data_IF_155439691795
#
_entry.id   IF_155439691795
#
_cell.length_a   1.000
_cell.length_b   1.000
_cell.length_c   1.000
_cell.angle_alpha   90.00
_cell.angle_beta   90.00
_cell.angle_gamma   90.00
#
_symmetry.space_group_name_H-M   'P 1'
#
loop_
_entity.id
_entity.type
_entity.pdbx_description
1 polymer ?
#
# COMPACT_ATOMS: atom_id res chain seq x y z
N UNK A 1 68.54 15.61 1.74
CA UNK A 1 68.08 15.59 1.03
C UNK A 1 67.41 13.88 1.19
N UNK A 2 66.28 13.82 1.54
CA UNK A 2 65.90 12.64 2.40
C UNK A 2 65.32 11.95 0.97
N UNK A 3 65.73 10.40 0.45
CA UNK A 3 65.17 9.62 -0.95
C UNK A 3 64.24 8.78 0.10
N UNK A 4 63.04 9.19 -0.54
CA UNK A 4 61.83 8.40 -0.33
C UNK A 4 62.37 6.65 -0.68
N UNK A 5 62.06 6.31 0.37
CA UNK A 5 62.24 4.33 0.47
C UNK A 5 61.19 4.04 -0.62
N UNK A 6 61.11 2.93 -1.43
CA UNK A 6 60.14 2.45 -2.23
C UNK A 6 59.51 1.71 -1.82
N UNK A 7 58.19 1.61 -1.65
CA UNK A 7 57.32 0.63 -1.00
C UNK A 7 57.27 -0.88 -1.26
N UNK A 8 57.27 -1.59 -0.22
CA UNK A 8 57.88 -3.22 -0.74
C UNK A 8 56.11 -3.34 -0.96
N UNK A 9 56.02 -3.90 -1.94
CA UNK A 9 55.05 -4.98 -2.84
C UNK A 9 53.67 -5.55 -1.40
N UNK A 10 54.63 -6.15 -0.05
CA UNK A 10 53.47 -6.58 0.93
C UNK A 10 53.11 -4.96 1.71
N UNK A 11 53.53 -3.94 1.76
CA UNK A 11 53.11 -3.08 2.50
C UNK A 11 52.23 -2.58 1.54
N UNK A 12 52.02 -2.44 0.03
CA UNK A 12 50.84 -1.91 -0.88
C UNK A 12 49.54 -2.86 -0.47
N UNK A 13 50.03 -4.11 -0.32
CA UNK A 13 48.89 -5.30 -0.26
C UNK A 13 48.15 -4.97 1.10
N UNK A 14 48.82 -4.78 2.25
CA UNK A 14 48.54 -4.23 3.41
C UNK A 14 47.42 -3.17 3.11
N UNK A 15 47.84 -1.82 2.47
CA UNK A 15 47.10 -0.47 2.16
C UNK A 15 46.13 -1.22 1.92
N UNK A 16 46.18 -2.09 0.48
CA UNK A 16 45.40 -2.27 0.06
C UNK A 16 43.66 -2.72 0.52
N UNK A 17 44.09 -3.87 1.42
CA UNK A 17 43.51 -4.33 2.25
C UNK A 17 42.79 -3.47 3.09
N UNK A 18 42.99 -2.94 4.40
CA UNK A 18 43.12 -1.83 5.08
C UNK A 18 41.92 -0.25 3.79
N UNK A 19 42.29 -0.49 3.13
CA UNK A 19 41.77 0.79 2.56
C UNK A 19 40.47 0.24 1.84
N UNK A 20 40.35 -1.37 1.82
CA UNK A 20 38.91 -2.37 1.32
C UNK A 20 37.99 -2.13 2.25
N UNK A 21 38.65 -2.69 3.41
CA UNK A 21 38.22 -2.78 5.07
C UNK A 21 37.33 -1.85 5.03
N UNK A 22 37.84 -0.73 5.27
CA UNK A 22 36.97 0.88 5.50
C UNK A 22 35.75 1.11 5.13
N UNK A 23 36.26 0.56 3.11
CA UNK A 23 35.19 0.98 2.04
C UNK A 23 33.77 0.14 2.61
N UNK A 24 34.12 -0.99 2.97
CA UNK A 24 33.17 -1.99 3.61
C UNK A 24 32.18 -1.78 4.70
N UNK A 25 33.02 -1.26 5.75
CA UNK A 25 32.91 -0.27 6.81
C UNK A 25 31.65 0.94 6.74
N UNK A 26 32.27 1.74 5.54
CA UNK A 26 31.59 2.79 5.28
C UNK A 26 30.33 2.27 4.96
N UNK A 27 30.30 1.52 3.82
CA UNK A 27 28.45 0.77 3.04
C UNK A 27 27.88 0.45 4.18
N UNK A 28 28.10 -0.42 5.20
CA UNK A 28 27.76 -1.26 5.71
C UNK A 28 27.11 0.06 6.71
N UNK A 29 27.45 1.00 7.44
CA UNK A 29 26.81 1.74 8.18
C UNK A 29 26.33 2.67 7.65
N UNK A 30 26.22 3.26 6.14
CA UNK A 30 25.03 3.78 5.39
C UNK A 30 23.77 2.92 5.40
N UNK A 31 23.81 1.84 4.85
CA UNK A 31 23.22 1.08 4.86
C UNK A 31 22.29 0.87 5.15
N UNK A 32 22.85 0.60 7.22
CA UNK A 32 21.96 0.35 8.25
C UNK A 32 21.50 2.04 8.84
N UNK A 33 22.20 2.89 8.48
CA UNK A 33 21.57 4.43 8.70
C UNK A 33 20.27 4.39 7.64
N UNK A 34 20.31 4.19 6.43
CA UNK A 34 19.41 4.00 5.15
C UNK A 34 17.84 3.19 5.94
N UNK A 35 18.24 2.26 6.21
CA UNK A 35 17.21 1.32 6.73
C UNK A 35 16.72 1.69 8.37
N UNK A 36 17.42 2.43 8.75
CA UNK A 36 16.70 3.50 10.52
C UNK A 36 15.63 4.08 9.61
N UNK A 37 16.46 5.15 8.75
CA UNK A 37 16.21 6.00 8.09
C UNK A 37 14.39 5.93 7.27
N UNK A 38 14.25 4.23 6.41
CA UNK A 38 12.94 4.10 6.09
C UNK A 38 12.21 3.64 7.03
N UNK A 39 12.34 2.91 8.07
CA UNK A 39 11.76 1.89 9.36
C UNK A 39 11.42 3.55 10.26
N UNK A 40 12.01 4.51 10.18
CA UNK A 40 11.29 5.52 10.91
C UNK A 40 10.78 6.32 10.48
N UNK A 41 10.18 6.48 8.77
CA UNK A 41 9.33 7.36 8.14
C UNK A 41 8.22 6.01 7.49
N UNK A 42 8.62 4.72 7.82
CA UNK A 42 7.19 3.89 8.07
C UNK A 42 6.47 3.69 9.16
N UNK A 43 7.01 3.81 10.09
CA UNK A 43 6.40 4.27 11.74
C UNK A 43 5.63 5.54 11.47
N UNK A 44 5.97 6.43 11.43
CA UNK A 44 5.54 7.91 11.21
C UNK A 44 4.73 7.94 9.88
N UNK A 45 4.75 7.28 9.40
CA UNK A 45 3.41 7.35 7.88
C UNK A 45 1.74 6.21 8.45
N UNK A 46 2.30 5.75 8.94
CA UNK A 46 1.27 4.64 9.85
C UNK A 46 0.28 5.51 10.86
N UNK A 47 0.68 7.01 11.42
CA UNK A 47 -0.15 7.33 11.87
C UNK A 47 -0.49 9.08 11.23
N UNK A 48 -0.68 9.27 10.40
CA UNK A 48 -0.88 10.26 9.26
C UNK A 48 -1.40 10.16 7.65
N UNK A 49 -1.39 9.29 7.27
CA UNK A 49 -2.73 9.30 6.07
C UNK A 49 -4.14 9.01 6.31
N UNK A 50 -4.75 10.02 6.01
CA UNK A 50 -6.52 10.06 6.38
C UNK A 50 -6.63 8.68 4.80
N UNK A 51 -7.04 7.55 5.42
CA UNK A 51 -8.17 6.98 4.70
C UNK A 51 -9.04 7.90 4.39
N UNK A 52 -9.72 6.85 3.23
CA UNK A 52 -10.88 7.53 2.60
C UNK A 52 -11.60 7.31 3.61
N UNK A 53 -11.84 6.96 4.78
CA UNK A 53 -13.21 7.28 5.77
C UNK A 53 -12.81 7.91 7.11
N UNK A 54 -13.48 9.06 7.18
CA UNK A 54 -13.02 9.96 8.38
C UNK A 54 -13.16 9.46 9.29
N UNK A 55 -12.29 9.49 10.26
CA UNK A 55 -12.35 9.55 12.01
C UNK A 55 -12.94 11.01 12.63
N UNK A 56 -13.50 10.72 13.09
CA UNK A 56 -14.30 11.57 14.39
C UNK A 56 -13.67 11.78 15.54
N UNK A 57 -12.92 12.83 15.79
CA UNK A 57 -12.11 12.87 17.34
C UNK A 57 -13.19 12.47 18.81
N UNK A 58 -14.42 12.19 18.43
CA UNK A 58 -15.13 12.34 19.71
C UNK A 58 -15.43 10.54 19.96
N UNK A 59 -15.22 9.82 18.58
CA UNK A 59 -15.01 8.09 18.87
C UNK A 59 -14.40 7.62 19.77
N UNK A 60 -15.13 7.14 20.59
CA UNK A 60 -14.59 5.40 21.30
C UNK A 60 -13.17 5.43 20.77
N UNK A 61 -12.42 4.58 21.58
CA UNK A 61 -10.97 3.89 21.04
C UNK A 61 -11.26 2.95 20.36
N UNK A 62 -12.70 1.95 21.04
CA UNK A 62 -12.66 0.72 20.15
C UNK A 62 -13.54 1.14 18.59
N UNK A 63 -14.46 1.93 18.38
CA UNK A 63 -15.14 2.06 17.20
C UNK A 63 -13.65 3.34 16.31
N UNK A 64 -12.71 3.99 17.12
CA UNK A 64 -11.73 4.65 16.68
C UNK A 64 -10.74 3.13 15.50
N UNK A 65 -11.14 2.14 16.44
CA UNK A 65 -9.58 1.17 15.82
C UNK A 65 -10.76 0.52 14.77
N UNK A 66 -11.62 0.29 15.03
CA UNK A 66 -12.36 -0.82 13.82
C UNK A 66 -12.02 0.46 12.84
N UNK A 67 -12.71 1.78 12.40
CA UNK A 67 -12.51 2.48 11.55
C UNK A 67 -11.02 2.48 11.01
N UNK A 68 -10.21 2.53 11.62
CA UNK A 68 -8.40 2.69 11.63
C UNK A 68 -8.38 1.81 10.87
N UNK A 69 -8.82 0.10 11.05
CA UNK A 69 -7.80 -1.00 10.53
C UNK A 69 -8.99 -0.87 9.18
N UNK A 70 -10.14 -1.05 8.79
CA UNK A 70 -11.01 -0.42 8.13
C UNK A 70 -10.30 0.20 6.50
N UNK A 71 -9.96 1.57 7.24
CA UNK A 71 -9.00 2.38 6.68
C UNK A 71 -7.62 1.58 6.07
N UNK A 72 -7.00 1.02 6.80
CA UNK A 72 -5.55 0.74 6.69
C UNK A 72 -6.01 -0.81 5.56
N UNK A 73 -7.05 -1.53 5.73
CA UNK A 73 -7.50 -2.17 4.42
C UNK A 73 -7.50 -1.60 3.12
N UNK A 74 -8.75 -0.24 3.10
CA UNK A 74 -8.85 0.27 1.73
C UNK A 74 -6.93 0.63 1.16
N UNK A 75 -6.77 0.90 1.84
CA UNK A 75 -4.84 1.39 1.61
C UNK A 75 -4.76 -0.11 0.94
N UNK A 76 -4.54 -0.95 1.73
CA UNK A 76 -3.79 -2.13 1.24
C UNK A 76 -4.49 -2.91 0.17
N UNK A 77 -5.00 -2.87 -0.26
CA UNK A 77 -6.21 -3.53 -1.35
C UNK A 77 -5.99 -2.19 -2.71
N UNK A 78 -5.35 -1.31 -2.49
CA UNK A 78 -5.05 -0.46 -3.52
C UNK A 78 -6.27 0.59 -4.37
N UNK A 79 -6.75 1.07 -2.44
CA UNK A 79 -7.99 2.11 -3.03
C UNK A 79 -7.60 3.16 -4.31
N UNK A 80 -8.20 3.97 -4.96
CA UNK A 80 -7.90 5.09 -5.70
C UNK A 80 -9.28 5.97 -5.19
N UNK A 81 -8.79 7.17 -5.47
CA UNK A 81 -9.82 7.82 -5.69
C UNK A 81 -10.48 8.55 -7.25
N UNK A 82 -9.36 8.53 -8.27
CA UNK A 82 -9.49 8.39 -9.56
C UNK A 82 -9.79 7.55 -10.32
N UNK A 83 -11.22 6.69 -9.76
CA UNK A 83 -11.45 5.19 -10.14
C UNK A 83 -11.45 4.97 -11.88
N UNK A 84 -11.80 6.50 -12.28
CA UNK A 84 -11.75 6.62 -14.08
C UNK A 84 -10.57 6.09 -14.89
N UNK A 85 -9.33 6.72 -13.67
CA UNK A 85 -7.92 6.12 -14.16
C UNK A 85 -7.86 4.68 -13.79
N UNK A 86 -8.26 4.29 -12.91
CA UNK A 86 -8.25 2.88 -12.52
C UNK A 86 -8.78 1.33 -13.47
N UNK A 87 -10.21 2.09 -14.10
CA UNK A 87 -10.25 1.00 -14.64
C UNK A 87 -9.79 1.35 -16.35
N UNK A 88 -9.06 2.24 -16.65
CA UNK A 88 -8.03 2.34 -17.51
C UNK A 88 -6.95 1.41 -17.14
N UNK A 89 -6.43 1.71 -16.29
CA UNK A 89 -5.20 1.08 -15.98
C UNK A 89 -5.27 -0.26 -15.80
N UNK A 90 -6.71 -1.20 -15.42
CA UNK A 90 -6.81 -2.82 -15.34
C UNK A 90 -6.94 -2.68 -16.58
N UNK A 91 -8.04 -2.38 -17.45
CA UNK A 91 -7.97 -2.81 -18.70
C UNK A 91 -6.81 -2.62 -19.98
N UNK A 92 -5.79 -1.67 -19.40
CA UNK A 92 -4.87 -1.94 -19.99
C UNK A 92 -3.76 -3.23 -19.59
N UNK A 93 -3.74 -3.00 -18.32
CA UNK A 93 -3.19 -4.14 -17.76
C UNK A 93 -3.12 -5.92 -18.16
N UNK A 94 -4.99 -6.28 -19.07
CA UNK A 94 -4.76 -7.30 -19.71
C UNK A 94 -3.90 -7.66 -20.94
N UNK A 95 -3.57 -6.86 -21.45
CA UNK A 95 -3.17 -6.84 -22.96
C UNK A 95 -1.75 -7.24 -22.98
N UNK A 96 -0.85 -7.34 -22.03
CA UNK A 96 0.09 -7.99 -21.77
C UNK A 96 0.38 -9.50 -21.94
N UNK A 97 -0.50 -9.83 -21.40
CA UNK A 97 -0.72 -11.10 -20.66
C UNK A 97 -1.76 -11.90 -21.74
N UNK A 98 -2.50 -11.41 -23.00
CA UNK A 98 -3.36 -11.80 -23.77
C UNK A 98 -2.62 -12.72 -24.64
N UNK A 99 -3.38 -13.88 -24.77
CA UNK A 99 -2.46 -15.21 -25.61
C UNK A 99 -1.25 -16.03 -24.65
N UNK A 100 -0.89 -15.45 -23.92
CA UNK A 100 -0.11 -16.56 -22.79
C UNK A 100 -1.15 -17.19 -21.45
N UNK A 101 -1.63 -18.16 -21.89
CA UNK A 101 -2.49 -19.02 -20.94
C UNK A 101 -2.25 -18.67 -19.97
N UNK A 102 -1.04 -19.26 -19.06
CA UNK A 102 -0.59 -19.23 -17.81
C UNK A 102 -0.80 -17.85 -17.12
N UNK A 103 0.09 -17.25 -17.45
CA UNK A 103 0.12 -15.88 -17.20
C UNK A 103 -1.51 -15.24 -17.09
N UNK A 104 -2.33 -15.35 -17.83
CA UNK A 104 -3.79 -15.13 -18.25
C UNK A 104 -4.41 -15.38 -17.25
N UNK A 105 -4.45 -16.83 -16.90
CA UNK A 105 -5.53 -17.17 -15.54
C UNK A 105 -4.49 -16.80 -14.15
N UNK A 106 -3.03 -16.62 -14.01
CA UNK A 106 -2.83 -16.25 -12.68
C UNK A 106 -3.14 -14.72 -12.27
N UNK A 107 -3.57 -14.12 -13.50
CA UNK A 107 -3.70 -12.77 -13.81
C UNK A 107 -5.54 -12.70 -13.21
N UNK A 108 -6.23 -13.65 -13.61
CA UNK A 108 -7.72 -13.96 -13.16
C UNK A 108 -7.90 -14.22 -11.95
N UNK A 109 -7.05 -15.05 -11.61
CA UNK A 109 -7.11 -15.85 -10.42
C UNK A 109 -7.08 -14.26 -8.94
N UNK A 110 -5.97 -13.28 -9.29
CA UNK A 110 -5.29 -12.44 -8.50
C UNK A 110 -7.13 -11.18 -8.85
N UNK A 111 -6.96 -11.08 -9.90
CA UNK A 111 -8.63 -10.51 -9.73
C UNK A 111 -9.52 -10.83 -8.96
N UNK A 112 -10.04 -12.08 -9.60
CA UNK A 112 -11.22 -13.26 -8.42
C UNK A 112 -10.60 -12.37 -7.08
N UNK A 113 -9.59 -12.53 -6.29
CA UNK A 113 -9.22 -12.63 -4.93
C UNK A 113 -9.01 -11.32 -4.67
N UNK A 114 -8.66 -10.44 -5.59
CA UNK A 114 -8.85 -8.71 -5.35
C UNK A 114 -10.16 -8.39 -5.29
N UNK A 115 -11.30 -9.06 -6.02
CA UNK A 115 -12.40 -8.65 -5.70
C UNK A 115 -12.80 -9.37 -4.51
N UNK A 116 -13.03 -10.49 -4.37
CA UNK A 116 -13.60 -10.85 -3.26
C UNK A 116 -12.98 -9.92 -1.53
N UNK A 117 -12.19 -9.68 -1.37
CA UNK A 117 -11.48 -8.76 -0.50
C UNK A 117 -12.02 -7.61 -0.75
N UNK A 118 -12.98 -6.87 -1.90
CA UNK A 118 -13.73 -5.76 -2.57
C UNK A 118 -15.23 -6.01 -1.62
N UNK A 119 -15.52 -7.34 -1.59
CA UNK A 119 -16.61 -7.26 -0.86
C UNK A 119 -16.86 -7.70 0.20
N UNK A 120 -15.34 -7.89 0.93
CA UNK A 120 -15.49 -7.79 2.42
C UNK A 120 -15.03 -6.63 3.37
N UNK A 121 -14.45 -5.70 2.20
CA UNK A 121 -14.43 -4.38 2.44
C UNK A 121 -15.77 -3.64 2.92
N UNK A 122 -16.83 -3.76 1.98
CA UNK A 122 -18.41 -3.48 1.34
C UNK A 122 -19.16 -3.87 3.14
N UNK A 123 -18.45 -4.74 3.44
CA UNK A 123 -19.32 -5.67 4.23
C UNK A 123 -19.01 -4.40 5.62
N UNK A 124 -17.81 -4.54 5.76
CA UNK A 124 -16.86 -3.77 6.71
C UNK A 124 -17.78 -2.59 7.15
N UNK A 125 -17.87 -1.77 6.01
CA UNK A 125 -18.15 -0.58 5.54
C UNK A 125 -20.33 -0.36 6.17
N UNK A 126 -20.60 -1.62 5.96
CA UNK A 126 -21.67 -1.83 6.05
C UNK A 126 -22.17 -2.20 7.81
N UNK A 127 -21.20 -2.86 8.21
CA UNK A 127 -21.04 -2.92 9.81
C UNK A 127 -20.90 -2.19 10.53
N UNK A 128 -20.11 -1.50 10.09
CA UNK A 128 -19.94 0.25 11.03
C UNK A 128 -21.13 0.95 10.71
N UNK A 129 -21.82 1.12 9.63
CA UNK A 129 -22.80 1.59 9.89
C UNK A 129 -24.32 0.94 10.51
N UNK A 130 -24.45 -0.42 10.36
CA UNK A 130 -25.67 -1.00 11.28
C UNK A 130 -24.94 -0.95 12.87
N UNK A 131 -23.61 -0.64 13.34
CA UNK A 131 -23.15 -1.45 14.69
C UNK A 131 -23.17 -0.02 14.99
N UNK A 132 -22.94 -0.40 16.34
CA UNK A 132 -22.98 0.87 17.87
C UNK A 132 -22.32 2.27 17.42
N UNK A 133 -21.24 2.09 16.53
CA UNK A 133 -20.63 3.37 16.26
C UNK A 133 -21.58 4.51 16.10
N UNK A 134 -22.56 4.28 16.02
CA UNK A 134 -23.42 5.79 15.31
C UNK A 134 -24.07 6.54 16.54
N UNK A 135 -23.82 5.54 17.84
CA UNK A 135 -24.67 6.01 19.03
C UNK A 135 -23.93 6.95 20.19
N UNK A 136 -22.50 7.07 19.42
CA UNK A 136 -21.52 7.68 20.77
C UNK A 136 -21.54 9.42 19.99
N UNK A 137 -22.04 9.42 18.38
CA UNK A 137 -21.04 10.24 17.59
C UNK A 137 -22.69 11.23 17.17
N UNK A 138 -22.31 12.75 17.28
CA UNK A 138 -23.53 13.85 17.47
C UNK A 138 -24.14 13.56 15.88
N UNK A 139 -25.48 14.07 15.97
CA UNK A 139 -26.22 13.97 14.67
C UNK A 139 -25.09 14.47 13.50
N UNK A 140 -24.61 15.62 13.45
CA UNK A 140 -23.62 16.08 12.43
C UNK A 140 -22.35 15.30 12.06
N UNK A 141 -21.56 14.89 13.48
CA UNK A 141 -20.48 13.83 12.99
C UNK A 141 -21.31 12.68 12.64
N UNK A 142 -22.45 11.82 12.82
CA UNK A 142 -22.97 10.61 11.48
C UNK A 142 -22.96 11.03 10.67
N UNK A 143 -23.66 12.38 10.21
CA UNK A 143 -23.84 12.63 8.44
C UNK A 143 -22.61 12.79 8.05
N UNK A 144 -21.18 12.91 8.48
CA UNK A 144 -20.17 13.48 8.18
C UNK A 144 -19.65 12.01 8.19
N UNK A 145 -19.84 11.25 8.50
CA UNK A 145 -18.98 9.73 8.42
C UNK A 145 -19.86 8.87 7.77
N UNK A 146 -21.39 9.25 8.02
CA UNK A 146 -22.15 8.65 6.48
C UNK A 146 -22.20 8.96 5.31
N UNK A 147 -21.80 10.31 5.22
CA UNK A 147 -21.31 10.68 3.76
C UNK A 147 -20.09 10.31 3.16
N UNK A 148 -19.09 9.69 4.14
CA UNK A 148 -17.96 9.55 4.20
C UNK A 148 -17.59 7.70 3.54
N UNK A 149 -18.66 7.34 4.20
CA UNK A 149 -18.89 5.66 4.19
C UNK A 149 -19.62 5.79 2.68
N UNK A 150 -20.35 6.21 2.02
CA UNK A 150 -21.22 6.35 1.15
C UNK A 150 -20.83 6.67 -0.03
N UNK A 151 -19.94 7.93 0.13
CA UNK A 151 -19.17 8.08 -1.07
C UNK A 151 -17.62 7.18 -1.22
N UNK A 152 -17.14 6.80 -0.21
CA UNK A 152 -15.87 5.27 -0.57
C UNK A 152 -16.21 4.22 -0.95
N UNK A 153 -17.66 3.37 -0.59
CA UNK A 153 -18.26 2.20 -1.06
C UNK A 153 -18.71 2.63 -2.47
N UNK A 154 -19.45 3.61 -2.45
CA UNK A 154 -19.66 4.21 -4.16
C UNK A 154 -18.04 3.47 -5.23
N UNK A 155 -17.00 4.17 -4.91
CA UNK A 155 -15.59 4.54 -5.45
C UNK A 155 -15.30 2.62 -5.00
N UNK A 156 -15.21 1.98 -4.47
CA UNK A 156 -14.72 1.32 -4.11
C UNK A 156 -15.45 0.06 -5.28
N UNK A 157 -17.17 -0.15 -5.48
CA UNK A 157 -17.62 -0.42 -6.25
C UNK A 157 -17.87 -0.13 -7.34
N UNK A 158 -17.32 1.15 -7.93
CA UNK A 158 -17.35 1.45 -9.23
C UNK A 158 -15.92 0.73 -9.44
N UNK A 159 -14.90 0.69 -9.08
CA UNK A 159 -13.37 -0.12 -9.35
C UNK A 159 -13.67 -1.73 -9.47
N UNK A 160 -14.62 -2.25 -8.20
CA UNK A 160 -15.23 -3.50 -8.70
C UNK A 160 -15.54 -3.81 -10.27
N UNK A 161 -16.25 -2.80 -10.00
CA UNK A 161 -17.18 -3.48 -11.81
C UNK A 161 -16.75 -3.01 -12.83
N UNK A 162 -15.20 -2.18 -12.59
CA UNK A 162 -14.34 -1.93 -13.76
C UNK A 162 -13.50 -3.34 -13.66
N UNK A 163 -13.35 -4.23 -12.73
CA UNK A 163 -12.06 -5.42 -13.17
C UNK A 163 -13.66 -6.49 -13.37
N UNK A 164 -14.00 -6.42 -13.03
CA UNK A 164 -15.83 -7.67 -13.78
C UNK A 164 -15.81 -7.41 -14.89
N UNK A 165 -15.89 -6.18 -15.42
CA UNK A 165 -15.93 -6.00 -16.97
C UNK A 165 -14.50 -6.37 -18.32
N UNK A 166 -13.90 -6.11 -16.97
CA UNK A 166 -12.47 -6.59 -17.93
C UNK A 166 -12.12 -7.77 -17.54
N UNK A 167 -12.96 -8.43 -16.83
CA UNK A 167 -13.29 -9.75 -16.80
C UNK A 167 -13.87 -11.03 -17.86
N UNK A 168 -15.41 -9.87 -17.49
CA UNK A 168 -15.93 -10.76 -18.84
C UNK A 168 -15.99 -10.54 -20.25
N UNK A 169 -14.73 -9.61 -20.75
CA UNK A 169 -14.28 -9.35 -22.02
C UNK A 169 -13.49 -10.40 -22.51
N UNK A 170 -12.70 -11.28 -21.61
CA UNK A 170 -11.97 -12.39 -21.29
C UNK A 170 -12.79 -13.28 -21.74
N UNK A 171 -13.74 -13.74 -21.53
CA UNK A 171 -15.00 -14.90 -21.44
C UNK A 171 -15.11 -14.31 -23.00
N UNK A 172 -15.72 -14.11 -24.17
CA UNK A 172 -16.00 -13.79 -25.30
C UNK A 172 -14.85 -14.00 -26.00
N UNK A 173 -13.49 -14.11 -25.41
CA UNK A 173 -12.40 -14.65 -25.92
C UNK A 173 -11.79 -16.31 -25.90
#
# INVERSE_FOLDING_TARGET
MARSQASTPEKKKLLKSARNRRCYEKKMRLQATRERLAAGNNARRRERVPGPLILSKNLSILNSDELRDLNARLQAWGFVDDHAAFVADVEESVLPVLGKKEQLRKWVRAQEDWLEEGKSLLAGMQQVITGTVLFELTPHEVGELFHSIMCTSYKVQYMMVGVEFALDKLGDV
#
